data_IF_018828073434
#
_entry.id   IF_018828073434
#
_cell.length_a   1.000
_cell.length_b   1.000
_cell.length_c   1.000
_cell.angle_alpha   90.00
_cell.angle_beta   90.00
_cell.angle_gamma   90.00
#
_symmetry.space_group_name_H-M   'P 1'
#
loop_
_entity.id
_entity.type
_entity.pdbx_description
1 polymer ?
#
# COMPACT_ATOMS: atom_id res chain seq x y z
N UNK A 1 13.39 -2.37 -23.98
CA UNK A 1 13.08 -2.64 -22.72
C UNK A 1 11.55 -3.34 -23.01
N UNK A 2 11.74 -4.71 -22.24
CA UNK A 2 10.45 -5.52 -21.64
C UNK A 2 9.15 -4.84 -21.50
N UNK A 3 7.89 -5.00 -22.33
CA UNK A 3 6.57 -4.20 -21.99
C UNK A 3 6.42 -4.36 -20.29
N UNK A 4 6.74 -5.59 -19.80
CA UNK A 4 6.48 -6.28 -18.74
C UNK A 4 7.50 -5.27 -17.59
N UNK A 5 8.12 -4.37 -17.70
CA UNK A 5 8.60 -4.05 -16.64
C UNK A 5 7.72 -2.37 -16.27
N UNK A 6 7.57 -2.41 -15.16
CA UNK A 6 6.41 -1.49 -14.50
C UNK A 6 7.11 -0.12 -13.90
N UNK A 7 6.57 1.04 -14.24
CA UNK A 7 7.46 2.29 -12.88
C UNK A 7 6.25 2.05 -11.56
N UNK A 8 7.12 2.71 -10.68
CA UNK A 8 6.27 2.02 -9.35
C UNK A 8 5.19 2.27 -8.54
N UNK A 9 4.15 2.30 -9.39
CA UNK A 9 2.69 2.22 -9.09
C UNK A 9 2.26 0.82 -8.73
N UNK A 10 2.64 -0.09 -9.81
CA UNK A 10 2.22 -1.33 -9.63
C UNK A 10 3.11 -2.37 -9.00
N UNK A 11 4.09 -1.90 -8.70
CA UNK A 11 5.35 -2.87 -8.26
C UNK A 11 4.93 -3.70 -6.89
N UNK A 12 4.72 -5.07 -7.16
CA UNK A 12 4.33 -6.03 -5.79
C UNK A 12 5.11 -5.82 -5.16
N UNK A 13 6.81 -5.78 -5.37
CA UNK A 13 7.96 -6.24 -4.93
C UNK A 13 8.47 -5.02 -5.05
N UNK A 14 8.95 -4.02 -3.94
CA UNK A 14 10.03 -3.08 -4.45
C UNK A 14 11.11 -2.93 -3.23
N UNK A 15 12.51 -2.68 -3.53
CA UNK A 15 13.10 -2.24 -2.72
C UNK A 15 13.16 -0.37 -2.16
N UNK A 16 13.43 -0.05 -0.64
CA UNK A 16 13.14 1.43 -0.55
C UNK A 16 14.48 1.53 0.16
N UNK A 17 15.15 2.38 -0.15
CA UNK A 17 15.84 2.81 0.89
C UNK A 17 16.01 4.55 1.24
N UNK A 18 15.67 4.43 2.48
CA UNK A 18 16.08 6.16 3.17
C UNK A 18 16.87 5.93 3.99
N UNK A 19 17.48 7.18 3.97
CA UNK A 19 18.25 8.08 4.70
C UNK A 19 17.65 8.12 6.02
N UNK A 20 18.93 8.11 7.52
CA UNK A 20 18.61 8.11 8.35
C UNK A 20 18.42 9.91 8.60
N UNK A 21 17.30 9.82 9.64
CA UNK A 21 16.42 11.46 9.83
C UNK A 21 15.16 11.82 8.79
N UNK A 22 15.36 10.92 7.15
CA UNK A 22 14.23 11.35 6.60
C UNK A 22 12.67 10.69 6.95
N UNK A 23 11.97 11.07 6.45
CA UNK A 23 9.99 10.08 6.27
C UNK A 23 9.65 9.48 5.55
N UNK A 24 9.20 7.95 5.29
CA UNK A 24 8.65 7.52 4.50
C UNK A 24 7.15 7.52 4.78
N UNK A 25 6.17 8.54 4.23
CA UNK A 25 4.75 8.72 4.12
C UNK A 25 4.28 8.04 3.37
N UNK A 26 3.18 7.13 3.65
CA UNK A 26 2.36 6.76 2.59
C UNK A 26 0.67 7.11 3.12
N UNK A 27 0.20 7.88 2.54
CA UNK A 27 -1.79 7.90 3.00
C UNK A 27 -1.97 7.05 2.06
N UNK A 28 -3.43 6.86 2.93
CA UNK A 28 -4.01 5.50 2.20
C UNK A 28 -3.63 4.35 1.29
N UNK A 29 -3.15 3.70 1.98
CA UNK A 29 -1.92 2.47 1.51
C UNK A 29 -3.42 1.71 0.74
N UNK A 30 -3.27 1.39 -0.47
CA UNK A 30 -4.33 0.90 -1.30
C UNK A 30 -4.19 -0.48 -1.67
N UNK A 31 -2.75 -1.64 -0.88
CA UNK A 31 -3.16 -2.79 -0.58
C UNK A 31 -2.57 -3.36 0.58
N UNK A 32 -2.79 -4.23 0.92
CA UNK A 32 -2.19 -4.41 2.06
C UNK A 32 -0.58 -4.63 2.00
N UNK A 33 0.28 -4.16 2.86
CA UNK A 33 1.54 -3.94 2.66
C UNK A 33 2.80 -4.76 4.05
N UNK A 34 3.07 -5.59 3.31
CA UNK A 34 4.31 -6.20 4.19
C UNK A 34 5.54 -5.17 4.03
N UNK A 35 6.37 -5.02 4.91
CA UNK A 35 7.79 -4.16 5.39
C UNK A 35 8.52 -5.66 5.96
N UNK A 36 9.90 -5.36 5.44
CA UNK A 36 11.10 -6.22 5.82
C UNK A 36 12.31 -5.43 5.91
N UNK A 37 12.34 -4.96 6.77
CA UNK A 37 13.85 -4.11 7.37
C UNK A 37 14.85 -5.09 7.08
N UNK A 38 15.90 -4.78 5.76
CA UNK A 38 17.08 -5.74 5.65
C UNK A 38 18.12 -4.90 6.64
N UNK A 39 18.24 -4.09 6.82
CA UNK A 39 19.44 -2.65 7.40
C UNK A 39 18.59 -1.63 8.67
N UNK A 40 19.27 -1.34 9.51
CA UNK A 40 18.93 0.03 10.54
C UNK A 40 17.64 -0.19 11.06
N UNK A 41 17.63 1.46 11.31
CA UNK A 41 15.82 1.05 12.69
C UNK A 41 15.47 2.57 12.53
N UNK A 42 14.00 2.10 11.95
CA UNK A 42 12.66 3.23 11.90
C UNK A 42 12.02 3.24 13.03
N UNK A 43 11.02 4.29 13.45
CA UNK A 43 10.51 4.40 14.07
C UNK A 43 8.80 4.45 13.32
N UNK A 44 8.01 3.70 13.21
CA UNK A 44 6.55 3.35 12.41
C UNK A 44 5.74 3.79 13.31
N UNK A 45 4.40 4.41 12.42
CA UNK A 45 3.26 4.52 13.23
C UNK A 45 2.34 4.52 11.54
N UNK A 46 0.95 4.24 12.19
CA UNK A 46 -0.14 4.20 11.43
C UNK A 46 -1.20 5.33 12.40
N UNK A 47 -2.44 5.47 11.22
CA UNK A 47 -3.32 6.46 12.36
C UNK A 47 -3.82 5.76 13.41
N UNK A 48 -3.66 6.58 14.65
CA UNK A 48 -4.03 6.44 15.94
C UNK A 48 -3.21 5.47 16.57
N UNK A 49 -2.06 4.58 15.73
CA UNK A 49 -1.14 3.54 16.98
C UNK A 49 0.11 4.49 17.51
N UNK A 50 0.32 3.82 18.41
CA UNK A 50 1.69 4.46 19.15
C UNK A 50 2.50 4.41 18.06
N UNK A 51 3.80 5.16 18.48
CA UNK A 51 5.14 5.02 17.55
C UNK A 51 5.60 3.53 17.81
N UNK A 52 5.91 3.16 17.57
CA UNK A 52 6.69 1.75 17.24
C UNK A 52 8.10 1.99 16.65
N UNK A 53 9.38 1.02 17.49
CA UNK A 53 10.80 0.77 16.93
C UNK A 53 10.59 -0.44 16.07
N UNK A 54 11.06 -0.35 14.78
CA UNK A 54 11.50 -1.22 14.01
C UNK A 54 13.23 -1.63 13.50
N UNK A 55 13.41 -2.56 13.76
CA UNK A 55 14.93 -2.54 13.27
C UNK A 55 15.72 -3.75 12.54
N UNK A 56 16.12 -3.69 12.22
CA UNK A 56 16.85 -5.01 11.13
C UNK A 56 16.20 -6.53 11.45
N UNK A 57 16.20 -7.03 10.84
CA UNK A 57 15.40 -8.83 10.77
C UNK A 57 14.22 -8.65 11.38
N UNK A 58 13.66 -7.51 11.21
CA UNK A 58 11.87 -7.61 11.76
C UNK A 58 11.11 -7.22 10.41
N UNK A 59 9.54 -8.07 10.79
CA UNK A 59 8.45 -7.22 9.54
C UNK A 59 7.35 -6.92 10.01
N UNK A 60 6.62 -6.10 9.66
CA UNK A 60 5.73 -5.70 9.87
C UNK A 60 4.29 -5.95 8.58
N UNK A 61 3.28 -5.28 9.20
CA UNK A 61 1.91 -5.11 8.27
C UNK A 61 1.19 -4.32 8.31
N UNK A 62 1.22 -3.46 7.07
CA UNK A 62 0.08 -2.71 7.73
C UNK A 62 -1.15 -2.50 6.55
N UNK A 63 -1.71 -2.62 6.83
CA UNK A 63 -3.44 -3.01 6.28
C UNK A 63 -3.88 -1.69 5.43
N UNK A 64 -4.45 -2.35 4.50
CA UNK A 64 -5.29 -1.37 3.23
C UNK A 64 -5.75 -0.41 3.94
N UNK A 65 -5.87 0.67 3.14
CA UNK A 65 -6.77 2.07 3.85
C UNK A 65 -6.48 3.27 5.17
N UNK A 66 -5.25 2.13 5.62
CA UNK A 66 -4.08 2.92 6.67
C UNK A 66 -2.85 3.84 5.95
N UNK A 67 -3.16 4.95 7.28
CA UNK A 67 -1.74 5.55 7.14
C UNK A 67 -0.60 5.27 7.49
N UNK A 68 0.43 5.39 6.97
CA UNK A 68 1.76 4.91 7.59
C UNK A 68 2.51 5.87 7.28
N UNK A 69 3.01 6.34 8.53
CA UNK A 69 4.68 7.09 8.88
C UNK A 69 5.74 6.21 9.45
N UNK A 70 6.84 6.20 8.55
CA UNK A 70 8.24 5.87 8.87
C UNK A 70 9.24 7.30 9.29
N UNK A 71 9.47 7.36 10.22
CA UNK A 71 10.74 7.80 10.83
C UNK A 71 12.18 6.65 11.09
N UNK A 72 13.16 7.36 9.59
CA UNK A 72 14.43 6.60 9.38
C UNK A 72 15.63 6.83 11.04
N UNK A 73 15.83 6.03 11.74
CA UNK A 73 16.71 6.54 13.16
C UNK A 73 18.11 6.32 12.13
N UNK A 74 18.57 5.24 11.15
CA UNK A 74 19.41 5.36 10.88
C UNK A 74 19.21 5.39 9.29
N UNK A 75 20.36 5.03 8.38
CA UNK A 75 20.38 4.78 7.05
C UNK A 75 19.27 3.42 7.13
N UNK A 76 17.96 3.11 5.98
CA UNK A 76 17.19 1.96 6.23
C UNK A 76 17.35 1.29 4.66
N UNK A 77 17.65 0.07 4.72
CA UNK A 77 16.95 -0.77 3.94
C UNK A 77 16.21 -1.88 3.80
N UNK A 78 14.86 -1.23 3.46
CA UNK A 78 13.65 -2.15 3.55
C UNK A 78 13.41 -3.13 2.05
N UNK A 79 12.75 -4.13 2.17
CA UNK A 79 11.84 -4.66 0.96
C UNK A 79 10.28 -4.36 1.27
N UNK A 80 9.89 -4.03 0.30
CA UNK A 80 8.08 -3.98 0.13
C UNK A 80 7.66 -4.80 -0.36
N UNK A 81 6.47 -5.38 -0.04
CA UNK A 81 5.72 -6.37 -0.60
C UNK A 81 4.26 -5.98 -0.47
N UNK A 82 3.33 -5.50 -1.48
CA UNK A 82 1.76 -5.21 -2.33
C UNK A 82 1.13 -6.62 -2.43
N UNK A 83 0.27 -7.00 -1.44
CA UNK A 83 -0.72 -7.85 -1.64
C UNK A 83 -2.29 -7.59 -1.45
N UNK A 84 -3.09 -8.72 -1.67
CA UNK A 84 -4.47 -8.60 -1.51
C UNK A 84 -4.63 -9.78 -1.32
N UNK A 85 -6.24 -9.54 0.09
CA UNK A 85 -6.79 -11.16 0.21
C UNK A 85 -6.71 -12.15 0.08
N UNK A 86 -7.03 -11.87 -0.99
CA UNK A 86 -7.12 -13.42 -2.05
C UNK A 86 -6.07 -14.09 -2.28
N UNK A 87 -4.71 -13.76 -1.63
CA UNK A 87 -3.42 -14.61 -1.18
C UNK A 87 -3.53 -15.73 -0.75
N UNK A 88 -3.07 -16.66 -1.39
CA UNK A 88 -2.58 -17.61 -0.81
C UNK A 88 -1.77 -17.98 -0.31
N UNK A 89 -1.36 -18.26 0.94
CA UNK A 89 0.22 -19.17 1.81
C UNK A 89 0.25 -20.51 0.88
N UNK A 90 -0.28 -21.01 0.01
CA UNK A 90 -0.39 -22.31 -0.59
C UNK A 90 -1.22 -22.41 -1.32
N UNK A 91 -1.56 -23.57 -2.19
CA UNK A 91 -2.68 -23.85 -2.81
C UNK A 91 -3.79 -24.29 -2.37
N UNK A 92 -3.71 -24.92 -0.68
CA UNK A 92 -4.89 -24.98 0.01
C UNK A 92 -4.72 -24.27 1.36
N UNK A 93 -4.14 -23.25 1.28
CA UNK A 93 -4.05 -22.21 2.82
C UNK A 93 -4.17 -20.95 2.43
N UNK A 94 -5.43 -20.57 2.29
CA UNK A 94 -5.63 -19.31 2.53
C UNK A 94 -5.00 -18.21 3.87
N UNK A 95 -4.92 -16.67 3.72
CA UNK A 95 -4.76 -16.14 4.56
C UNK A 95 -6.20 -16.00 5.65
N UNK A 96 -7.06 -16.27 5.43
CA UNK A 96 -8.25 -16.01 5.62
C UNK A 96 -8.29 -16.93 6.74
N UNK A 97 -7.79 -18.65 6.34
CA UNK A 97 -8.30 -19.97 7.08
C UNK A 97 -7.26 -19.74 8.14
N UNK A 98 -6.24 -18.72 8.70
CA UNK A 98 -5.74 -18.07 9.55
C UNK A 98 -6.61 -17.80 10.85
N UNK A 99 -7.63 -17.61 10.28
CA UNK A 99 -8.76 -16.75 11.53
C UNK A 99 -8.78 -18.15 12.58
N UNK A 100 -8.72 -19.56 11.95
CA UNK A 100 -8.97 -20.63 12.57
C UNK A 100 -7.74 -20.40 13.96
N UNK A 101 -7.28 -20.14 13.93
CA UNK A 101 -5.76 -20.03 14.57
C UNK A 101 -5.40 -18.99 15.80
N UNK A 102 -6.08 -18.02 15.46
CA UNK A 102 -6.07 -16.99 16.42
C UNK A 102 -6.61 -17.43 18.05
N UNK A 103 -5.44 -17.46 18.85
CA UNK A 103 -5.58 -17.71 19.98
C UNK A 103 -7.18 -17.23 20.87
N UNK A 104 -7.67 -18.14 21.39
CA UNK A 104 -9.05 -17.57 22.44
C UNK A 104 -8.53 -16.85 23.36
N UNK A 105 -9.15 -15.07 23.44
CA UNK A 105 -8.96 -14.23 24.52
C UNK A 105 -7.65 -13.43 23.85
N UNK A 106 -7.63 -13.48 22.42
CA UNK A 106 -6.25 -12.84 22.11
C UNK A 106 -7.03 -11.00 21.74
N UNK A 107 -6.97 -10.16 22.36
CA UNK A 107 -7.06 -8.65 21.51
C UNK A 107 -5.50 -7.95 20.93
N UNK A 108 -6.39 -8.14 19.80
CA UNK A 108 -5.12 -6.99 19.25
C UNK A 108 -5.10 -6.19 19.48
N UNK A 109 -3.72 -5.50 19.92
CA UNK A 109 -3.56 -4.22 20.35
C UNK A 109 -4.21 -3.22 19.58
N UNK A 110 -5.33 -2.44 19.83
CA UNK A 110 -5.97 -1.99 19.15
C UNK A 110 -5.67 0.00 18.45
N UNK A 111 -4.30 -0.36 18.90
CA UNK A 111 -3.15 0.70 18.74
C UNK A 111 -1.78 -0.05 18.11
N UNK A 112 -1.34 -0.53 17.83
CA UNK A 112 -0.27 -1.44 17.65
C UNK A 112 0.25 -1.92 15.93
N UNK A 113 1.13 -1.73 15.89
CA UNK A 113 2.08 -2.34 14.35
C UNK A 113 1.80 -3.51 15.27
N UNK A 114 1.63 -5.07 14.56
CA UNK A 114 2.06 -5.94 14.70
C UNK A 114 3.59 -6.33 14.15
N UNK A 115 4.78 -6.79 14.57
CA UNK A 115 6.07 -7.05 14.18
C UNK A 115 5.99 -8.27 14.39
N UNK A 116 6.84 -9.30 13.13
CA UNK A 116 6.98 -10.39 13.54
C UNK A 116 8.76 -10.89 13.51
N UNK A 117 9.70 -11.24 13.90
CA UNK A 117 10.90 -12.07 13.43
C UNK A 117 11.22 -12.22 11.87
N UNK A 118 11.65 -12.02 10.99
CA UNK A 118 12.26 -12.21 9.96
C UNK A 118 13.15 -13.59 10.26
N UNK A 119 12.28 -14.81 9.58
CA UNK A 119 13.01 -16.15 9.69
C UNK A 119 14.48 -16.30 8.81
N UNK A 120 15.77 -16.58 8.90
CA UNK A 120 17.07 -16.42 8.95
C UNK A 120 16.87 -16.61 7.53
N UNK A 121 16.21 -17.58 6.69
CA UNK A 121 16.61 -17.91 5.46
C UNK A 121 15.94 -17.03 4.59
N UNK A 122 14.91 -16.97 5.21
CA UNK A 122 13.85 -15.64 4.13
C UNK A 122 14.91 -14.14 4.28
N UNK A 123 15.09 -13.98 5.25
CA UNK A 123 16.06 -12.71 5.25
C UNK A 123 16.84 -13.01 4.07
N UNK A 124 17.82 -13.85 4.12
CA UNK A 124 18.94 -14.55 3.10
C UNK A 124 18.30 -14.29 1.59
N UNK A 125 17.01 -14.44 1.68
CA UNK A 125 16.46 -15.11 0.38
C UNK A 125 16.08 -13.19 -0.30
N UNK A 126 15.44 -12.60 0.87
CA UNK A 126 15.37 -10.96 0.37
C UNK A 126 16.06 -10.23 0.09
N UNK A 127 17.57 -10.60 0.68
CA UNK A 127 18.91 -9.71 0.47
C UNK A 127 19.14 -9.91 -1.23
N UNK A 128 18.65 -11.56 -1.36
CA UNK A 128 19.45 -11.91 -3.05
C UNK A 128 18.07 -10.90 -3.58
N UNK A 129 17.16 -11.05 -2.98
CA UNK A 129 16.26 -10.53 -4.16
C UNK A 129 16.19 -8.74 -4.47
N UNK A 130 16.15 -8.59 -3.61
CA UNK A 130 17.19 -6.68 -3.17
C UNK A 130 18.34 -6.93 -4.43
N UNK A 131 19.12 -7.47 -4.07
CA UNK A 131 20.35 -7.19 -5.12
C UNK A 131 19.95 -7.50 -6.54
N UNK A 132 19.19 -8.40 -6.95
CA UNK A 132 18.91 -8.41 -8.12
C UNK A 132 17.88 -7.63 -8.66
N UNK A 133 16.82 -7.23 -7.63
CA UNK A 133 16.62 -6.34 -8.55
C UNK A 133 17.16 -4.48 -8.77
N UNK A 134 18.02 -4.35 -7.74
CA UNK A 134 18.51 -3.23 -7.63
C UNK A 134 19.76 -3.41 -9.05
N UNK A 135 19.88 -4.62 -9.73
CA UNK A 135 20.33 -4.87 -11.24
C UNK A 135 19.59 -4.18 -12.55
N UNK A 136 18.50 -3.71 -11.89
CA UNK A 136 17.04 -3.40 -13.18
C UNK A 136 15.92 -4.47 -13.24
N UNK A 137 16.14 -5.50 -12.33
CA UNK A 137 15.27 -7.02 -12.65
C UNK A 137 13.53 -6.29 -11.83
N UNK A 138 12.95 -5.36 -12.64
CA UNK A 138 11.56 -4.98 -12.52
C UNK A 138 10.63 -5.70 -13.26
N UNK A 139 10.54 -6.47 -13.62
CA UNK A 139 9.60 -7.05 -14.82
C UNK A 139 8.48 -7.57 -13.88
N UNK A 140 7.07 -7.67 -13.72
CA UNK A 140 6.34 -7.88 -13.11
C UNK A 140 5.78 -9.70 -12.35
N UNK A 141 6.14 -10.44 -13.66
CA UNK A 141 6.06 -11.29 -13.71
C UNK A 141 7.32 -12.31 -12.55
N UNK A 142 8.51 -11.54 -12.69
CA UNK A 142 9.50 -11.92 -11.75
C UNK A 142 8.78 -11.33 -10.11
N UNK A 143 8.67 -10.56 -10.08
CA UNK A 143 7.76 -10.08 -8.99
C UNK A 143 6.71 -10.55 -8.50
N UNK A 144 5.54 -11.16 -9.63
CA UNK A 144 4.90 -11.96 -8.75
C UNK A 144 5.10 -13.54 -8.34
N UNK A 145 6.49 -13.71 -9.24
CA UNK A 145 6.91 -15.72 -8.71
C UNK A 145 7.61 -14.92 -7.62
N UNK A 146 8.27 -14.09 -6.91
CA UNK A 146 8.67 -13.78 -5.69
C UNK A 146 7.91 -13.18 -4.80
N UNK A 147 6.39 -12.72 -5.17
CA UNK A 147 5.22 -12.66 -3.72
C UNK A 147 4.96 -14.04 -3.44
N UNK A 148 5.02 -15.29 -4.39
CA UNK A 148 4.56 -16.14 -4.46
C UNK A 148 4.84 -17.32 -3.44
N UNK A 149 5.91 -16.86 -3.64
CA UNK A 149 7.21 -17.86 -3.07
C UNK A 149 7.08 -17.31 -1.61
N UNK A 150 7.48 -16.14 -2.07
CA UNK A 150 7.69 -15.47 -0.14
C UNK A 150 6.20 -15.92 0.71
N UNK A 151 5.17 -15.95 0.10
CA UNK A 151 3.91 -16.58 1.02
C UNK A 151 3.85 -18.13 1.31
N UNK A 152 4.49 -19.14 0.51
CA UNK A 152 5.06 -20.31 0.67
C UNK A 152 5.96 -20.52 2.01
N UNK A 153 6.67 -19.69 1.77
CA UNK A 153 8.03 -19.24 2.61
C UNK A 153 7.44 -19.18 4.16
N UNK A 154 6.34 -18.11 4.72
CA UNK A 154 6.10 -17.95 5.40
C UNK A 154 5.23 -18.33 6.15
N UNK A 155 4.55 -19.53 5.21
CA UNK A 155 4.03 -20.58 6.09
C UNK A 155 4.81 -21.85 6.24
N UNK A 156 6.09 -21.89 5.30
CA UNK A 156 7.40 -23.01 5.50
C UNK A 156 7.79 -23.07 6.84
N UNK A 157 8.00 -21.63 7.32
CA UNK A 157 8.92 -21.19 8.30
C UNK A 157 8.39 -20.91 9.65
N UNK A 158 6.84 -20.36 9.27
CA UNK A 158 6.29 -19.89 10.40
C UNK A 158 5.42 -20.67 11.41
N UNK A 159 5.10 -20.84 12.56
CA UNK A 159 4.04 -21.91 12.86
C UNK A 159 2.25 -20.71 12.66
N UNK A 160 1.12 -21.49 12.42
CA UNK A 160 0.32 -21.21 12.42
C UNK A 160 -0.47 -20.14 13.25
N UNK A 161 -0.42 -20.19 14.52
CA UNK A 161 -0.85 -19.31 15.42
C UNK A 161 0.22 -17.64 15.19
N UNK A 162 1.42 -17.81 14.94
CA UNK A 162 1.96 -16.58 14.76
C UNK A 162 1.95 -16.07 13.75
N UNK A 163 1.62 -16.64 12.71
CA UNK A 163 0.90 -15.82 11.19
C UNK A 163 -0.38 -15.32 11.41
N UNK A 164 -1.21 -16.30 12.17
CA UNK A 164 -2.44 -16.07 12.55
C UNK A 164 -2.58 -14.26 13.66
N UNK A 165 -1.62 -14.16 14.55
CA UNK A 165 -1.48 -13.12 15.28
C UNK A 165 -1.16 -12.21 14.53
N UNK A 166 0.27 -12.42 13.47
CA UNK A 166 0.80 -11.33 12.91
C UNK A 166 -0.18 -10.84 11.21
N UNK A 167 -1.01 -11.65 10.95
CA UNK A 167 -2.26 -10.73 10.01
C UNK A 167 -3.09 -10.91 10.63
N UNK A 168 -3.70 -10.87 11.83
CA UNK A 168 -4.56 -10.28 12.82
C UNK A 168 -5.21 -9.43 12.12
N UNK A 169 -4.75 -7.99 12.35
CA UNK A 169 -4.93 -6.73 11.58
C UNK A 169 -6.28 -6.80 10.18
N UNK A 170 -5.66 -8.52 9.37
CA UNK A 170 -6.36 -7.89 8.16
C UNK A 170 -7.32 -9.37 8.47
N UNK A 171 -7.38 -10.12 9.23
CA UNK A 171 -8.27 -10.85 8.98
C UNK A 171 -9.70 -10.52 10.18
N UNK A 172 -10.93 -10.01 9.03
CA UNK A 172 -12.36 -9.87 9.66
C UNK A 172 -12.92 -9.07 8.62
N UNK A 173 -14.64 -9.16 9.23
CA UNK A 173 -15.44 -8.65 8.46
C UNK A 173 -15.67 -7.48 7.74
N UNK A 174 -14.77 -6.58 8.94
CA UNK A 174 -15.01 -4.75 8.99
C UNK A 174 -14.21 -4.09 7.96
N UNK A 175 -12.91 -4.99 7.38
CA UNK A 175 -12.15 -4.40 6.53
C UNK A 175 -12.78 -4.88 4.98
N UNK A 176 -13.52 -5.62 4.85
CA UNK A 176 -13.67 -6.35 3.56
C UNK A 176 -14.77 -5.46 2.75
N UNK A 177 -15.32 -4.30 3.35
CA UNK A 177 -15.57 -3.11 2.66
C UNK A 177 -14.83 -2.20 2.25
N UNK A 178 -13.82 -2.29 3.18
CA UNK A 178 -12.46 -0.63 3.07
C UNK A 178 -11.92 -1.47 1.78
N UNK A 179 -11.16 -2.76 1.64
CA UNK A 179 -10.75 -3.40 0.86
C UNK A 179 -11.32 -3.62 -0.56
N UNK A 180 -12.84 -4.21 -0.78
CA UNK A 180 -13.73 -4.00 -1.65
C UNK A 180 -13.46 -2.80 -2.55
N UNK A 181 -13.29 -1.96 -1.70
CA UNK A 181 -14.02 -0.21 -2.31
C UNK A 181 -12.61 0.05 -2.95
N UNK A 182 -11.20 -0.34 -2.22
CA UNK A 182 -10.11 -0.20 -2.75
C UNK A 182 -9.36 -0.93 -4.00
N UNK A 183 -10.05 -1.78 -3.91
CA UNK A 183 -9.65 -2.91 -5.26
C UNK A 183 -10.87 -2.39 -6.22
N UNK A 184 -11.76 -1.90 -6.18
CA UNK A 184 -12.58 -1.13 -7.44
C UNK A 184 -12.27 0.45 -8.09
N UNK A 185 -12.01 0.75 -6.69
CA UNK A 185 -12.07 2.61 -7.21
C UNK A 185 -11.01 2.71 -8.18
N UNK A 186 -9.64 1.94 -8.36
CA UNK A 186 -8.73 2.61 -9.58
C UNK A 186 -9.65 2.38 -11.38
N UNK A 187 -10.74 1.59 -11.17
CA UNK A 187 -11.41 1.06 -12.40
C UNK A 187 -12.91 1.83 -12.61
N UNK A 188 -13.11 2.81 -11.45
CA UNK A 188 -14.44 3.50 -11.53
C UNK A 188 -14.34 5.16 -11.16
N UNK A 189 -15.05 5.84 -12.14
CA UNK A 189 -14.66 7.27 -11.87
C UNK A 189 -16.13 7.91 -11.15
N UNK A 190 -16.82 7.33 -10.59
CA UNK A 190 -18.26 7.70 -9.91
C UNK A 190 -18.19 6.97 -8.74
N UNK A 191 -18.85 7.47 -7.53
CA UNK A 191 -19.65 6.80 -6.64
C UNK A 191 -21.03 5.57 -7.08
N UNK A 192 -21.53 6.17 -8.03
CA UNK A 192 -22.27 5.26 -8.57
C UNK A 192 -21.97 3.91 -9.06
N UNK A 193 -21.00 3.95 -9.54
CA UNK A 193 -19.98 2.68 -10.29
C UNK A 193 -19.37 2.00 -8.78
N UNK A 194 -18.86 2.45 -8.26
CA UNK A 194 -18.63 2.04 -6.57
C UNK A 194 -19.96 0.98 -6.39
N UNK A 195 -21.12 1.45 -6.10
CA UNK A 195 -22.58 1.06 -5.37
C UNK A 195 -22.75 -0.01 -6.79
N UNK A 196 -22.52 0.05 -7.86
CA UNK A 196 -23.27 -0.97 -8.66
C UNK A 196 -22.19 -2.40 -8.90
N UNK A 197 -20.85 -2.32 -8.52
CA UNK A 197 -19.98 -3.08 -8.56
C UNK A 197 -20.41 -3.66 -6.77
N UNK A 198 -20.51 -3.27 -6.08
CA UNK A 198 -20.46 -3.77 -4.61
C UNK A 198 -21.58 -4.27 -4.46
N UNK A 199 -22.52 -4.50 -5.56
CA UNK A 199 -23.81 -4.88 -5.27
C UNK A 199 -24.51 -4.14 -4.05
N UNK A 200 -24.84 -2.90 -4.14
CA UNK A 200 -25.15 -2.77 -2.23
C UNK A 200 -26.29 -1.43 -2.98
N UNK A 201 -27.33 -1.18 -1.47
CA UNK A 201 -27.84 -0.50 -2.05
C UNK A 201 -27.56 1.25 -1.82
N UNK A 202 -27.82 2.23 -2.13
CA UNK A 202 -27.36 3.32 -2.41
C UNK A 202 -27.08 3.91 -0.82
N UNK A 203 -28.21 3.79 -0.20
CA UNK A 203 -28.40 3.86 1.29
C UNK A 203 -27.41 3.24 2.35
N UNK A 204 -27.15 1.96 2.16
CA UNK A 204 -26.77 1.51 2.72
C UNK A 204 -25.15 1.37 2.48
N UNK A 205 -24.76 1.97 1.15
CA UNK A 205 -23.29 2.27 1.11
C UNK A 205 -22.96 3.75 1.24
N UNK A 206 -23.80 4.55 1.49
CA UNK A 206 -23.36 6.04 2.03
C UNK A 206 -23.47 5.95 3.61
N UNK A 207 -24.20 4.92 4.20
CA UNK A 207 -23.61 5.25 6.00
C UNK A 207 -22.47 4.35 5.65
N UNK A 208 -22.39 2.79 5.10
CA UNK A 208 -21.15 2.31 5.30
C UNK A 208 -19.54 3.11 4.93
N UNK A 209 -19.84 3.20 3.97
CA UNK A 209 -18.84 4.70 3.52
C UNK A 209 -18.38 5.24 4.32
N UNK A 210 -19.33 6.08 4.60
CA UNK A 210 -18.65 7.30 6.06
C UNK A 210 -18.44 6.66 7.05
N UNK A 211 -19.09 5.90 7.44
CA UNK A 211 -18.50 5.08 8.76
C UNK A 211 -16.85 4.73 8.26
N UNK A 212 -16.78 3.86 7.47
CA UNK A 212 -15.52 3.26 7.02
C UNK A 212 -14.42 4.53 6.76
N UNK A 213 -14.85 5.43 5.79
CA UNK A 213 -13.85 6.50 5.25
C UNK A 213 -13.96 7.73 6.09
N UNK A 214 -14.87 8.20 6.46
CA UNK A 214 -14.73 9.43 7.18
C UNK A 214 -15.96 10.60 6.61
N UNK A 215 -16.10 10.40 5.05
CA UNK A 215 -16.71 11.30 4.44
C UNK A 215 -17.47 10.54 3.07
N UNK A 216 -17.93 11.51 2.54
CA UNK A 216 -18.75 10.83 0.97
C UNK A 216 -17.74 10.12 0.47
N UNK A 217 -18.15 9.37 -0.52
CA UNK A 217 -17.61 8.61 -1.52
C UNK A 217 -16.94 9.67 -2.97
N UNK A 218 -18.04 10.64 -3.19
CA UNK A 218 -17.65 11.31 -3.64
C UNK A 218 -16.69 12.43 -3.58
N UNK A 219 -16.32 12.89 -2.63
CA UNK A 219 -15.62 13.55 -1.69
C UNK A 219 -14.25 12.94 -1.43
N UNK A 220 -14.12 11.71 -1.77
CA UNK A 220 -13.02 10.54 -1.58
C UNK A 220 -12.46 10.43 -3.05
N UNK A 221 -13.44 10.23 -3.76
CA UNK A 221 -12.89 10.14 -5.28
C UNK A 221 -12.05 11.12 -5.50
N UNK A 222 -12.54 12.34 -5.21
CA UNK A 222 -11.94 13.51 -6.01
C UNK A 222 -10.81 13.68 -4.93
N UNK A 223 -10.51 13.63 -3.88
CA UNK A 223 -9.29 13.52 -2.89
C UNK A 223 -8.39 12.49 -3.31
N UNK A 224 -8.70 11.59 -3.95
CA UNK A 224 -7.59 10.38 -5.20
C UNK A 224 -7.24 10.67 -6.31
N UNK A 225 -8.22 11.26 -6.74
CA UNK A 225 -7.80 12.05 -8.17
C UNK A 225 -6.97 13.05 -7.76
N UNK A 226 -6.91 13.96 -7.15
CA UNK A 226 -6.29 14.91 -6.55
C UNK A 226 -4.77 14.16 -6.42
N UNK A 227 -4.77 13.11 -5.44
CA UNK A 227 -3.35 12.45 -5.42
C UNK A 227 -2.74 12.15 -6.02
N UNK A 228 -3.31 11.40 -7.05
CA UNK A 228 -2.77 10.85 -8.23
C UNK A 228 -2.20 12.22 -9.69
N UNK A 229 -3.27 13.10 -9.67
CA UNK A 229 -2.74 14.24 -10.80
C UNK A 229 -1.54 14.90 -9.95
N UNK A 230 -1.37 14.96 -8.99
CA UNK A 230 -0.08 16.27 -8.14
C UNK A 230 0.95 15.22 -8.33
N UNK A 231 0.83 13.92 -7.50
CA UNK A 231 2.03 12.83 -7.78
C UNK A 231 2.30 12.77 -9.54
N UNK A 232 1.62 12.91 -10.51
CA UNK A 232 1.70 12.58 -12.03
C UNK A 232 2.53 14.10 -12.64
N UNK A 233 2.23 15.40 -12.10
CA UNK A 233 2.56 16.19 -12.42
C UNK A 233 3.84 16.26 -11.55
N UNK A 234 4.25 15.99 -10.78
CA UNK A 234 5.73 15.96 -10.00
C UNK A 234 6.36 15.09 -10.28
N UNK A 235 6.14 13.82 -10.84
CA UNK A 235 7.19 12.66 -10.13
C UNK A 235 7.01 11.97 -12.45
N UNK A 236 6.67 12.83 -13.19
CA UNK A 236 6.71 11.88 -14.52
C UNK A 236 6.47 13.09 -15.28
N UNK A 237 7.29 13.06 -16.42
CA UNK A 237 8.25 13.91 -17.85
C UNK A 237 6.67 13.93 -18.31
N UNK A 238 5.72 13.29 -18.04
CA UNK A 238 4.66 13.90 -19.14
C UNK A 238 4.08 14.77 -19.30
N UNK A 239 3.61 15.37 -20.36
CA UNK A 239 3.29 16.65 -21.02
C UNK A 239 1.66 17.17 -20.13
N UNK A 240 1.96 18.42 -19.86
CA UNK A 240 0.80 18.87 -19.29
C UNK A 240 -0.70 18.68 -19.95
N UNK A 241 -0.58 18.44 -21.17
CA UNK A 241 -1.72 18.63 -22.47
C UNK A 241 -1.88 17.31 -22.36
N UNK A 242 -1.16 15.79 -22.36
CA UNK A 242 -1.25 14.93 -22.07
C UNK A 242 -1.34 14.08 -20.50
N UNK A 243 -1.25 15.23 -19.51
CA UNK A 243 -2.08 15.09 -18.67
C UNK A 243 -3.51 14.94 -17.90
N UNK A 244 -3.53 16.04 -19.17
CA UNK A 244 -5.52 16.59 -19.16
C UNK A 244 -6.05 15.59 -20.01
N UNK A 245 -5.48 15.04 -21.11
CA UNK A 245 -5.89 13.87 -21.33
C UNK A 245 -6.14 12.51 -20.78
N UNK A 246 -5.50 12.22 -19.72
CA UNK A 246 -5.12 10.52 -18.86
C UNK A 246 -6.40 11.25 -18.01
N UNK A 247 -6.33 12.41 -17.28
CA UNK A 247 -7.54 12.92 -16.80
C UNK A 247 -8.70 13.14 -16.95
N UNK A 248 -8.89 13.50 -18.16
CA UNK A 248 -10.41 13.17 -19.39
C UNK A 248 -10.85 15.06 -19.01
N UNK A 249 -9.45 15.93 -18.64
CA UNK A 249 -10.02 17.06 -18.48
C UNK A 249 -9.61 17.77 -19.36
N UNK A 250 -10.26 19.18 -19.37
CA UNK A 250 -9.84 19.80 -20.73
C UNK A 250 -8.89 21.43 -20.20
N UNK A 251 -7.67 21.58 -20.89
CA UNK A 251 -6.53 21.88 -20.70
C UNK A 251 -6.82 23.19 -19.63
N UNK A 252 -7.94 24.06 -20.09
CA UNK A 252 -8.57 25.27 -18.78
C UNK A 252 -9.11 24.63 -17.54
N UNK A 253 -9.73 23.45 -17.94
CA UNK A 253 -10.17 22.93 -16.56
C UNK A 253 -9.19 22.19 -15.61
N UNK A 254 -7.94 21.89 -16.07
CA UNK A 254 -6.42 20.92 -15.11
C UNK A 254 -6.35 22.28 -14.67
N UNK A 255 -5.75 23.44 -14.96
CA UNK A 255 -5.17 24.65 -14.93
C UNK A 255 -6.25 24.97 -13.59
N UNK A 256 -7.93 25.65 -13.75
CA UNK A 256 -8.65 25.85 -12.54
C UNK A 256 -8.72 25.14 -11.30
N UNK A 257 -8.64 23.24 -11.80
CA UNK A 257 -8.72 22.44 -11.01
C UNK A 257 -7.14 22.65 -9.93
N UNK A 258 -6.28 22.46 -10.62
CA UNK A 258 -5.08 22.73 -9.95
C UNK A 258 -4.80 23.76 -8.96
N UNK A 259 -5.30 25.01 -9.84
CA UNK A 259 -5.45 26.17 -8.94
C UNK A 259 -6.18 26.41 -7.61
N UNK A 260 -7.50 25.83 -7.80
CA UNK A 260 -8.33 25.45 -6.64
C UNK A 260 -7.97 24.39 -5.32
N UNK A 261 -7.52 23.27 -5.92
CA UNK A 261 -6.89 22.39 -4.78
C UNK A 261 -5.38 22.35 -4.17
N UNK A 262 -4.78 23.38 -4.90
CA UNK A 262 -2.85 22.69 -4.60
C UNK A 262 -2.58 24.55 -4.59
N UNK A 263 -3.43 25.62 -5.17
CA UNK A 263 -3.11 26.91 -4.65
C UNK A 263 -2.24 26.93 -5.84
N UNK A 264 -2.00 26.28 -7.26
CA UNK A 264 -0.47 26.76 -8.15
C UNK A 264 -1.33 26.11 -9.85
N UNK A 265 -0.72 26.38 -10.57
CA UNK A 265 -1.04 25.82 -11.76
C UNK A 265 -0.16 24.72 -11.71
N UNK A 266 -0.54 23.49 -12.77
CA UNK A 266 0.33 22.22 -12.55
C UNK A 266 1.51 22.42 -13.47
N UNK A 267 2.00 23.68 -13.91
CA UNK A 267 3.36 24.02 -14.47
C UNK A 267 4.28 24.49 -13.83
N UNK A 268 3.82 25.85 -12.56
CA UNK A 268 4.02 26.18 -11.12
C UNK A 268 4.72 24.34 -10.31
N UNK A 269 3.55 23.96 -10.15
CA UNK A 269 3.89 22.63 -9.39
C UNK A 269 5.11 21.67 -9.78
N UNK A 270 5.28 21.72 -10.94
CA UNK A 270 5.76 20.67 -11.45
C UNK A 270 7.64 21.88 -11.39
N UNK A 271 7.58 23.01 -11.51
CA UNK A 271 8.94 24.00 -11.97
C UNK A 271 9.52 24.38 -10.46
N UNK A 272 8.55 24.07 -9.21
CA UNK A 272 8.87 24.05 -8.00
C UNK A 272 9.55 22.45 -7.04
N UNK A 273 8.93 21.56 -7.83
CA UNK A 273 9.69 20.08 -7.49
C UNK A 273 11.07 19.97 -7.90
N UNK A 274 11.33 20.63 -9.12
CA UNK A 274 12.92 20.70 -9.84
C UNK A 274 14.14 21.24 -9.68
N UNK A 275 13.01 22.36 -8.38
CA UNK A 275 14.49 22.91 -7.79
C UNK A 275 14.93 22.28 -6.52
#
# INVERSE_FOLDING_TARGET
VCENYISDERSILEPIEVKGGEYLIREEVERFTLGFILSGEMDISTAGSVCQRVGEKQMFLIAAGDNFHGRAITDISLMRCSFTRDMSLCNRFSIEQLQKYIPLGFQQEKYGITLLPIHELLFKELEVTREIMRTGMSCIHYQRIKKEMLFIELRGFYQKEDLARFFAPILGTDNDFKENVLQIYPQVETAQELIDRLNMSPSAFKRKFRETFGISARQWLIRKKEQKLVRDILMTNISIAELAEKYKFTANYMTTFCRKHFGKSPTELRLEHKK
#
